data_IF_552252577290
#
_entry.id   IF_552252577290
#
_cell.length_a   1.000
_cell.length_b   1.000
_cell.length_c   1.000
_cell.angle_alpha   90.00
_cell.angle_beta   90.00
_cell.angle_gamma   90.00
#
_symmetry.space_group_name_H-M   'P 1'
#
loop_
_entity.id
_entity.type
_entity.pdbx_description
1 polymer ?
#
# COMPACT_ATOMS: atom_id res chain seq x y z
N UNK A 1 26.38 -1.07 0.51
CA UNK A 1 24.97 -1.23 1.08
C UNK A 1 24.21 -1.58 -0.35
N UNK A 2 23.43 -1.68 -0.50
CA UNK A 2 22.81 -2.24 -1.39
C UNK A 2 21.58 -1.34 -2.01
N UNK A 3 21.21 -0.09 -2.70
CA UNK A 3 20.31 0.61 -3.21
C UNK A 3 18.71 0.06 -2.57
N UNK A 4 18.27 0.83 -1.54
CA UNK A 4 16.97 -0.20 -0.74
C UNK A 4 15.85 1.05 -1.63
N UNK A 5 14.91 0.50 -2.36
CA UNK A 5 13.67 1.17 -3.04
C UNK A 5 12.41 0.71 -1.99
N UNK A 6 11.83 2.11 -1.78
CA UNK A 6 10.66 2.13 -0.71
C UNK A 6 9.68 2.45 -2.12
N UNK A 7 8.61 1.11 -2.09
CA UNK A 7 7.79 0.79 -3.21
C UNK A 7 5.92 1.29 -2.39
N UNK A 8 6.28 2.09 -2.85
CA UNK A 8 4.35 2.91 -2.04
C UNK A 8 3.35 2.61 -2.96
N UNK A 9 1.62 2.46 -2.33
CA UNK A 9 0.51 2.06 -3.28
C UNK A 9 -0.28 3.54 -3.57
N UNK A 10 -0.79 3.05 -4.89
CA UNK A 10 -1.94 4.85 -5.01
C UNK A 10 -3.07 4.34 -5.45
N UNK A 11 -3.78 4.73 -5.12
CA UNK A 11 -5.15 4.27 -5.49
C UNK A 11 -5.98 5.19 -6.41
N UNK A 12 -5.30 6.03 -6.52
CA UNK A 12 -5.86 7.62 -7.12
C UNK A 12 -4.52 8.94 -7.93
N UNK A 13 -5.36 9.37 -8.36
CA UNK A 13 -3.95 10.67 -8.67
C UNK A 13 -3.53 11.44 -7.50
N UNK A 14 -4.00 11.95 -6.93
CA UNK A 14 -3.93 12.70 -5.26
C UNK A 14 -3.26 11.40 -4.64
N UNK A 15 -3.47 10.37 -4.12
CA UNK A 15 -2.43 9.18 -3.48
C UNK A 15 -1.43 8.76 -4.21
N UNK A 16 -1.21 9.23 -5.48
CA UNK A 16 0.22 9.03 -6.05
C UNK A 16 1.04 10.35 -5.68
N UNK A 17 0.60 11.39 -5.93
CA UNK A 17 1.26 12.80 -5.58
C UNK A 17 1.85 12.83 -4.14
N UNK A 18 0.88 12.11 -3.40
CA UNK A 18 1.06 12.40 -2.00
C UNK A 18 2.21 11.06 -1.78
N UNK A 19 1.97 10.25 -2.04
CA UNK A 19 3.53 8.84 -1.98
C UNK A 19 4.28 9.62 -2.79
N UNK A 20 4.95 10.23 -3.86
CA UNK A 20 5.37 10.59 -3.92
C UNK A 20 6.51 11.82 -3.34
N UNK A 21 5.53 12.59 -2.60
CA UNK A 21 5.63 13.88 -1.62
C UNK A 21 6.12 13.70 -0.80
N UNK A 22 5.55 12.45 -0.01
CA UNK A 22 6.50 12.15 1.19
C UNK A 22 7.32 10.12 1.05
N UNK A 23 8.13 10.88 0.18
CA UNK A 23 8.91 9.70 0.03
C UNK A 23 9.23 8.42 -0.32
N UNK A 24 8.60 8.05 -0.88
CA UNK A 24 8.50 6.56 -2.37
C UNK A 24 9.60 7.51 -2.98
N UNK A 25 10.64 6.08 -2.99
CA UNK A 25 11.64 5.48 -4.30
C UNK A 25 10.62 5.42 -5.61
N UNK A 26 9.40 4.57 -5.65
CA UNK A 26 8.60 4.31 -6.37
C UNK A 26 6.97 4.36 -6.22
N UNK A 27 6.34 4.32 -6.98
CA UNK A 27 4.82 4.24 -6.53
C UNK A 27 4.41 3.08 -7.54
N UNK A 28 3.61 2.28 -7.17
CA UNK A 28 2.83 1.32 -7.98
C UNK A 28 1.21 1.61 -7.90
N UNK A 29 0.48 1.29 -8.86
CA UNK A 29 -0.68 1.76 -9.28
C UNK A 29 -1.40 0.30 -10.17
N UNK A 30 -2.78 0.43 -10.26
CA UNK A 30 -3.57 0.07 -11.20
C UNK A 30 -4.36 0.40 -12.04
N UNK A 31 -4.48 0.23 -13.54
CA UNK A 31 -5.54 1.14 -14.73
C UNK A 31 -6.97 0.14 -14.29
N UNK A 32 -7.82 0.69 -15.08
CA UNK A 32 -9.19 0.41 -15.29
C UNK A 32 -9.46 -1.05 -15.65
N UNK A 33 -8.60 -1.72 -15.99
CA UNK A 33 -8.26 -3.22 -16.67
C UNK A 33 -6.78 -3.92 -16.08
N UNK A 34 -7.04 -5.51 -16.05
CA UNK A 34 -6.16 -6.64 -15.75
C UNK A 34 -5.52 -6.37 -14.67
N UNK A 35 -5.85 -5.59 -13.43
CA UNK A 35 -5.20 -5.45 -12.17
C UNK A 35 -6.27 -6.28 -11.37
N UNK A 36 -5.57 -6.65 -10.23
CA UNK A 36 -6.73 -6.91 -9.00
C UNK A 36 -6.91 -5.68 -8.18
N UNK A 37 -8.11 -5.44 -7.86
CA UNK A 37 -8.65 -4.53 -7.66
C UNK A 37 -9.52 -3.98 -8.28
N UNK A 38 -10.14 -4.32 -9.50
CA UNK A 38 -10.99 -3.95 -10.74
C UNK A 38 -12.01 -3.48 -10.14
N UNK A 39 -12.28 -3.39 -8.66
CA UNK A 39 -13.72 -2.42 -8.07
C UNK A 39 -13.36 -1.06 -7.21
N UNK A 40 -12.13 -1.20 -7.21
CA UNK A 40 -10.87 0.26 -6.68
C UNK A 40 -11.00 1.39 -7.82
N UNK A 41 -11.04 2.84 -6.92
CA UNK A 41 -10.99 3.78 -7.92
C UNK A 41 -9.54 3.27 -8.74
N UNK A 42 -9.71 3.59 -9.98
CA UNK A 42 -8.89 2.72 -10.60
C UNK A 42 -7.82 3.93 -11.52
N UNK A 43 -7.15 4.26 -12.31
CA UNK A 43 -6.40 5.25 -12.86
C UNK A 43 -6.98 5.54 -14.20
N UNK A 44 -7.56 5.97 -14.83
CA UNK A 44 -8.09 6.65 -15.88
C UNK A 44 -6.44 6.67 -16.88
N UNK A 45 -6.63 6.61 -17.88
CA UNK A 45 -5.72 7.01 -19.01
C UNK A 45 -4.79 8.05 -18.60
N UNK A 46 -5.39 9.33 -18.74
CA UNK A 46 -5.34 10.61 -18.59
C UNK A 46 -4.76 10.84 -17.19
N UNK A 47 -5.42 10.28 -15.69
CA UNK A 47 -4.65 10.22 -14.66
C UNK A 47 -3.69 9.54 -14.49
N UNK A 48 -2.88 8.46 -15.30
CA UNK A 48 -1.70 7.79 -15.38
C UNK A 48 -0.87 8.30 -16.25
N UNK A 49 -1.42 9.04 -17.05
CA UNK A 49 -0.03 10.11 -18.16
C UNK A 49 0.09 11.08 -16.97
N UNK A 50 -0.93 11.93 -16.56
CA UNK A 50 -0.35 12.88 -15.06
C UNK A 50 0.38 12.67 -14.20
N UNK A 51 -0.36 11.18 -13.66
CA UNK A 51 0.53 10.56 -12.69
C UNK A 51 2.03 9.79 -12.98
N UNK A 52 2.08 9.40 -13.98
CA UNK A 52 3.89 9.12 -14.63
C UNK A 52 4.34 10.41 -14.62
N UNK A 53 4.14 11.11 -15.56
CA UNK A 53 4.70 12.49 -15.65
C UNK A 53 5.20 13.07 -14.44
N UNK A 54 4.19 13.34 -13.19
CA UNK A 54 4.28 14.13 -11.81
C UNK A 54 5.79 13.15 -11.18
N UNK A 55 5.59 12.02 -11.44
CA UNK A 55 6.48 11.17 -10.40
C UNK A 55 7.62 11.13 -11.24
N UNK A 56 8.05 11.15 -12.20
CA UNK A 56 8.98 11.34 -13.08
C UNK A 56 9.69 12.73 -12.73
N UNK A 57 8.87 13.94 -12.80
CA UNK A 57 9.08 15.13 -12.64
C UNK A 57 10.00 15.49 -11.19
N UNK A 58 9.66 13.64 -9.98
CA UNK A 58 10.04 13.97 -9.09
C UNK A 58 11.65 12.77 -8.70
N UNK A 59 11.50 12.06 -9.49
CA UNK A 59 12.80 11.26 -9.97
C UNK A 59 12.21 9.76 -9.31
N UNK A 60 10.68 9.94 -9.39
CA UNK A 60 10.45 8.57 -8.22
C UNK A 60 9.75 7.32 -9.62
N UNK A 61 10.08 6.14 -9.64
CA UNK A 61 9.52 5.43 -10.73
C UNK A 61 7.86 4.97 -10.33
N UNK A 62 7.46 4.66 -11.47
CA UNK A 62 5.71 3.89 -11.50
C UNK A 62 5.81 2.99 -12.17
N UNK A 63 5.55 1.81 -11.17
CA UNK A 63 4.82 0.57 -11.81
C UNK A 63 3.33 0.13 -12.20
N UNK A 64 3.26 0.02 -13.21
CA UNK A 64 1.61 -0.50 -13.42
C UNK A 64 1.40 -2.06 -13.33
N UNK A 65 0.26 -2.09 -12.32
CA UNK A 65 -0.13 -3.96 -12.08
C UNK A 65 -1.42 -4.26 -13.19
N UNK A 66 -0.62 -5.56 -13.89
CA UNK A 66 -1.10 -5.84 -14.85
C UNK A 66 -1.30 -7.60 -14.14
N UNK A 67 -1.77 -7.80 -12.82
CA UNK A 67 -1.23 -9.17 -12.07
C UNK A 67 -2.75 -10.04 -11.64
N UNK A 68 -3.76 -9.78 -12.87
CA UNK A 68 -4.89 -10.84 -12.80
C UNK A 68 -4.15 -12.11 -13.04
N UNK A 69 -5.11 -13.44 -12.93
CA UNK A 69 -4.70 -14.68 -13.34
C UNK A 69 -5.57 -14.68 -14.71
N UNK A 70 -5.61 -14.20 -15.97
CA UNK A 70 -5.83 -14.50 -17.18
C UNK A 70 -6.74 -15.30 -17.22
N UNK A 71 -7.63 -15.23 -18.17
CA UNK A 71 -8.29 -16.72 -18.68
C UNK A 71 -8.46 -16.19 -20.28
N UNK A 72 -8.65 -17.51 -21.07
CA UNK A 72 -9.01 -17.20 -22.71
C UNK A 72 -8.73 -16.16 -22.92
N UNK A 73 -10.71 -15.26 -22.66
CA UNK A 73 -11.42 -14.51 -22.77
C UNK A 73 -10.59 -13.09 -22.57
N UNK A 74 -9.94 -13.06 -21.94
CA UNK A 74 -8.75 -11.56 -21.36
C UNK A 74 -7.88 -11.22 -22.53
N UNK A 75 -7.00 -12.22 -23.21
CA UNK A 75 -5.83 -11.91 -23.80
C UNK A 75 -5.62 -11.25 -24.13
N UNK A 76 -7.18 -10.77 -25.26
CA UNK A 76 -7.21 -10.21 -26.77
C UNK A 76 -7.06 -8.23 -25.87
N UNK A 77 -7.60 -8.48 -24.90
CA UNK A 77 -7.81 -7.18 -24.18
C UNK A 77 -6.35 -6.52 -23.53
N UNK A 78 -6.02 -7.74 -23.05
CA UNK A 78 -4.77 -7.75 -22.44
C UNK A 78 -3.50 -6.89 -23.49
N UNK A 79 -3.16 -7.50 -24.88
CA UNK A 79 -2.18 -7.40 -25.74
C UNK A 79 -3.19 -6.01 -26.04
N UNK A 80 -4.14 -5.07 -26.11
CA UNK A 80 -4.30 -3.79 -26.35
C UNK A 80 -3.92 -2.64 -25.36
N UNK A 81 -4.58 -3.44 -24.05
CA UNK A 81 -3.72 -2.55 -22.43
C UNK A 81 -2.29 -2.46 -22.71
N UNK A 82 -1.62 -3.48 -22.89
CA UNK A 82 -0.03 -3.64 -23.08
C UNK A 82 0.71 -2.49 -23.97
N UNK A 83 -0.72 -2.01 -25.37
CA UNK A 83 0.08 -1.15 -25.96
C UNK A 83 -0.36 0.21 -26.19
N UNK A 84 -1.52 0.70 -25.37
CA UNK A 84 -1.81 1.87 -24.67
C UNK A 84 -0.35 2.10 -23.52
N UNK A 85 -0.61 0.90 -22.42
CA UNK A 85 0.55 1.24 -21.35
C UNK A 85 1.89 1.73 -22.13
N UNK A 86 2.54 1.00 -23.62
CA UNK A 86 3.66 1.72 -24.28
C UNK A 86 3.61 2.58 -24.21
N UNK A 87 2.85 3.27 -24.63
CA UNK A 87 3.03 4.79 -24.94
C UNK A 87 2.94 5.63 -23.71
N UNK A 88 2.36 5.12 -22.92
CA UNK A 88 2.72 5.74 -21.31
C UNK A 88 3.76 5.61 -20.69
N UNK A 89 4.76 4.66 -20.88
CA UNK A 89 6.26 4.89 -20.45
C UNK A 89 5.93 4.33 -18.77
N UNK A 90 5.98 3.69 -18.61
CA UNK A 90 5.98 3.56 -17.11
C UNK A 90 6.90 2.57 -17.05
N UNK A 91 7.51 2.96 -15.77
CA UNK A 91 9.26 2.15 -15.65
C UNK A 91 8.91 0.75 -15.82
N UNK A 92 7.76 -0.04 -15.03
CA UNK A 92 7.71 -1.37 -14.96
C UNK A 92 6.43 -2.02 -14.86
N UNK A 93 6.27 -3.51 -15.14
CA UNK A 93 4.85 -3.76 -15.32
C UNK A 93 5.14 -5.02 -14.25
N UNK A 94 3.90 -5.07 -13.10
CA UNK A 94 3.76 -5.92 -12.14
C UNK A 94 2.75 -7.03 -12.84
N UNK A 95 3.05 -8.00 -12.95
CA UNK A 95 2.68 -9.41 -14.08
C UNK A 95 2.62 -11.16 -12.56
N UNK A 96 1.43 -11.07 -12.76
CA UNK A 96 1.77 -12.39 -12.15
C UNK A 96 1.24 -13.61 -12.99
N UNK A 97 0.88 -13.69 -14.13
CA UNK A 97 0.28 -14.61 -15.43
C UNK A 97 1.08 -14.93 -16.19
N UNK A 98 1.76 -15.99 -16.43
CA UNK A 98 3.05 -16.30 -17.14
C UNK A 98 2.76 -16.34 -18.44
N UNK A 99 1.56 -16.26 -18.67
CA UNK A 99 1.03 -15.77 -20.56
C UNK A 99 0.95 -14.56 -20.47
N UNK A 100 0.52 -13.76 -20.14
CA UNK A 100 0.72 -12.12 -20.05
C UNK A 100 2.04 -11.80 -19.92
N UNK A 101 3.03 -12.55 -19.21
CA UNK A 101 4.35 -12.16 -18.85
C UNK A 101 4.58 -11.99 -20.04
N UNK A 102 4.47 -13.44 -21.41
CA UNK A 102 4.98 -13.42 -22.37
C UNK A 102 4.41 -12.39 -23.13
N UNK A 103 3.13 -11.99 -23.26
CA UNK A 103 2.93 -11.20 -24.65
C UNK A 103 3.38 -9.62 -23.94
N UNK A 104 3.53 -9.51 -22.25
CA UNK A 104 4.18 -8.27 -22.46
C UNK A 104 5.64 -8.57 -22.85
N UNK A 105 6.58 -9.39 -23.24
CA UNK A 105 8.02 -9.23 -23.03
C UNK A 105 7.30 -9.25 -25.29
N UNK A 106 6.58 -9.31 -25.74
CA UNK A 106 6.38 -9.26 -27.16
C UNK A 106 5.69 -7.67 -27.79
N UNK A 107 4.76 -7.15 -27.03
CA UNK A 107 4.34 -6.13 -27.33
C UNK A 107 5.29 -4.72 -26.60
N UNK A 108 5.48 -5.05 -25.44
CA UNK A 108 6.55 -3.88 -24.59
C UNK A 108 7.74 -3.92 -23.60
N UNK A 109 8.82 -4.72 -25.08
CA UNK A 109 9.90 -5.45 -24.29
C UNK A 109 10.87 -4.49 -23.80
N UNK A 110 10.59 -3.02 -24.11
CA UNK A 110 11.17 -1.94 -23.11
C UNK A 110 11.24 -1.73 -22.00
N UNK A 111 9.93 -1.99 -21.51
CA UNK A 111 9.16 -1.75 -20.22
C UNK A 111 9.95 -2.91 -18.96
N UNK A 112 10.06 -2.43 -18.29
CA UNK A 112 10.78 -3.59 -17.22
C UNK A 112 9.54 -4.89 -17.15
N UNK A 113 9.78 -5.88 -16.27
CA UNK A 113 8.97 -6.86 -16.38
C UNK A 113 8.98 -7.38 -14.67
N UNK A 114 8.33 -6.67 -14.12
CA UNK A 114 7.89 -7.41 -12.76
C UNK A 114 7.42 -8.73 -12.23
N UNK A 115 7.55 -9.53 -11.30
CA UNK A 115 6.91 -10.64 -11.34
C UNK A 115 6.22 -10.29 -10.27
N UNK A 116 5.07 -10.48 -9.96
CA UNK A 116 4.04 -9.90 -8.99
C UNK A 116 3.88 -11.53 -7.59
N UNK A 117 3.96 -10.71 -6.34
CA UNK A 117 3.90 -11.90 -5.36
C UNK A 117 2.39 -12.68 -5.62
N UNK A 118 1.69 -12.56 -6.30
CA UNK A 118 -0.07 -12.97 -6.75
C UNK A 118 1.10 -14.59 -7.32
N UNK A 119 2.23 -14.57 -8.24
CA UNK A 119 3.01 -15.39 -8.82
C UNK A 119 3.08 -16.66 -7.75
N UNK A 120 3.08 -16.32 -6.10
CA UNK A 120 3.53 -17.12 -4.99
C UNK A 120 5.27 -18.16 -5.35
N UNK A 121 6.28 -16.92 -5.35
CA UNK A 121 7.43 -17.26 -5.53
C UNK A 121 8.01 -17.69 -4.41
N UNK A 122 8.52 -18.88 -3.89
CA UNK A 122 9.01 -19.37 -2.66
C UNK A 122 10.31 -20.25 -2.82
N UNK A 123 10.80 -20.24 -4.06
CA UNK A 123 12.32 -20.76 -3.75
C UNK A 123 12.95 -20.22 -5.06
N UNK A 124 13.97 -20.44 -4.73
CA UNK A 124 15.40 -19.69 -5.71
C UNK A 124 15.14 -19.91 -7.09
N UNK A 125 14.69 -21.40 -7.10
CA UNK A 125 14.72 -22.06 -8.56
C UNK A 125 13.62 -21.09 -9.78
N UNK A 126 12.19 -20.94 -8.83
CA UNK A 126 11.32 -20.25 -9.36
C UNK A 126 11.37 -18.76 -9.90
N UNK A 127 12.71 -17.86 -9.14
CA UNK A 127 13.24 -16.38 -9.33
C UNK A 127 14.11 -16.89 -10.73
N UNK A 128 14.77 -18.37 -10.37
CA UNK A 128 16.11 -18.21 -11.85
C UNK A 128 15.09 -18.64 -13.28
N UNK A 129 14.17 -19.10 -13.14
CA UNK A 129 13.12 -19.58 -14.21
C UNK A 129 12.56 -17.99 -14.62
N UNK A 130 11.95 -16.99 -13.44
CA UNK A 130 11.36 -15.71 -13.89
C UNK A 130 12.83 -15.05 -14.56
N UNK A 131 13.78 -15.11 -14.29
CA UNK A 131 15.09 -14.22 -14.69
C UNK A 131 15.63 -14.73 -16.03
N UNK A 132 15.36 -16.03 -16.26
CA UNK A 132 15.50 -16.34 -17.67
C UNK A 132 14.11 -16.42 -18.89
N UNK A 133 13.44 -15.92 -18.21
CA UNK A 133 12.16 -15.22 -19.06
C UNK A 133 12.45 -13.83 -19.20
N UNK A 134 13.37 -13.07 -18.51
CA UNK A 134 13.92 -11.69 -18.54
C UNK A 134 12.82 -10.79 -17.55
N UNK A 135 13.13 -11.55 -16.31
CA UNK A 135 12.22 -10.50 -15.28
C UNK A 135 13.09 -10.02 -14.53
N UNK A 136 13.10 -8.31 -14.67
CA UNK A 136 14.15 -7.58 -13.63
C UNK A 136 13.76 -8.32 -12.08
N UNK A 137 12.66 -8.16 -11.48
CA UNK A 137 12.31 -8.60 -10.39
C UNK A 137 11.71 -9.42 -10.07
N UNK A 138 11.55 -9.81 -8.78
CA UNK A 138 10.79 -11.02 -8.50
C UNK A 138 10.41 -10.55 -6.75
N UNK A 139 9.01 -10.55 -6.90
CA UNK A 139 7.83 -10.16 -5.95
C UNK A 139 8.06 -11.71 -4.63
N UNK A 140 8.67 -11.75 -3.53
CA UNK A 140 8.19 -12.72 -2.72
C UNK A 140 7.12 -12.70 -2.28
N UNK A 141 6.86 -14.36 -2.10
CA UNK A 141 5.54 -14.64 -1.49
C UNK A 141 5.57 -14.13 0.00
N UNK A 142 4.44 -13.94 0.75
CA UNK A 142 4.61 -13.21 2.37
C UNK A 142 4.74 -14.25 2.96
N UNK A 143 4.59 -15.81 2.78
CA UNK A 143 4.90 -16.91 3.63
C UNK A 143 6.51 -17.15 3.89
N UNK A 144 7.44 -16.46 2.82
CA UNK A 144 9.11 -16.64 3.10
C UNK A 144 9.42 -16.19 4.89
N UNK A 145 10.37 -16.77 5.09
CA UNK A 145 11.04 -16.44 6.80
C UNK A 145 12.39 -15.57 5.74
N UNK A 146 12.85 -14.41 6.89
CA UNK A 146 14.17 -13.94 6.25
C UNK A 146 15.35 -14.99 5.65
N UNK A 147 15.21 -15.99 6.76
CA UNK A 147 16.36 -16.87 6.50
C UNK A 147 15.88 -17.62 5.18
N UNK A 148 15.03 -18.08 4.56
CA UNK A 148 14.59 -18.19 3.26
C UNK A 148 14.45 -17.34 2.77
N UNK A 149 14.29 -16.20 2.24
CA UNK A 149 14.76 -15.27 1.14
C UNK A 149 16.55 -14.94 1.19
N UNK A 150 17.29 -14.96 2.52
CA UNK A 150 18.63 -14.48 2.24
C UNK A 150 19.12 -16.07 1.96
N UNK A 151 18.82 -17.27 2.14
CA UNK A 151 19.14 -18.44 0.99
C UNK A 151 18.83 -18.27 -0.48
N UNK A 152 17.48 -17.65 -1.10
CA UNK A 152 17.12 -17.22 -2.01
C UNK A 152 18.04 -16.22 -2.90
N UNK A 153 18.58 -15.47 -2.25
CA UNK A 153 18.86 -14.64 -2.66
C UNK A 153 21.11 -14.98 -2.56
N UNK A 154 21.38 -15.73 -1.74
CA UNK A 154 22.68 -16.54 -2.02
C UNK A 154 22.42 -17.57 -3.65
N UNK A 155 21.48 -17.59 -4.31
CA UNK A 155 21.35 -18.54 -5.53
C UNK A 155 21.11 -17.63 -6.30
N UNK A 156 20.62 -16.47 -6.54
CA UNK A 156 19.91 -16.09 -7.78
C UNK A 156 21.65 -14.69 -8.00
N UNK A 157 21.51 -14.48 -8.91
CA UNK A 157 22.41 -13.52 -9.75
C UNK A 157 21.65 -11.92 -8.80
N UNK A 158 23.33 -11.16 -8.97
CA UNK A 158 22.95 -10.32 -8.09
C UNK A 158 21.87 -8.87 -9.19
N UNK A 159 22.04 -8.76 -10.31
CA UNK A 159 20.92 -7.80 -10.92
C UNK A 159 19.84 -8.44 -11.07
N UNK A 160 19.04 -9.94 -10.44
CA UNK A 160 17.77 -9.91 -10.51
C UNK A 160 17.41 -9.31 -9.01
N UNK A 161 16.65 -8.84 -9.11
CA UNK A 161 16.05 -7.84 -7.61
C UNK A 161 14.75 -9.02 -7.06
N UNK A 162 14.95 -8.47 -5.39
CA UNK A 162 14.08 -9.05 -4.82
C UNK A 162 12.96 -7.84 -4.04
N UNK A 163 11.67 -8.70 -4.56
CA UNK A 163 11.00 -7.42 -3.84
C UNK A 163 10.12 -7.78 -2.88
N UNK A 164 9.71 -7.50 -1.60
CA UNK A 164 8.75 -7.59 -0.07
C UNK A 164 8.15 -6.91 0.30
N UNK A 165 6.54 -7.50 0.64
CA UNK A 165 5.76 -6.87 1.58
C UNK A 165 6.63 -6.47 2.56
N UNK A 166 6.34 -5.18 3.26
CA UNK A 166 6.99 -4.84 4.80
C UNK A 166 5.58 -4.34 5.27
N UNK A 167 5.28 -3.93 5.13
CA UNK A 167 3.87 -3.35 5.72
C UNK A 167 2.50 -3.38 4.96
N UNK A 168 1.38 -3.29 5.91
CA UNK A 168 0.07 -3.52 5.86
C UNK A 168 -0.58 -4.75 5.79
N UNK A 169 -2.20 -5.38 5.08
CA UNK A 169 -2.74 -6.22 5.39
C UNK A 169 -2.63 -7.29 4.51
N UNK A 170 -2.67 -8.57 5.20
CA UNK A 170 -2.14 -9.71 5.32
C UNK A 170 -3.38 -10.81 4.60
N UNK A 171 -3.06 -11.80 3.93
CA UNK A 171 -4.14 -12.51 3.44
C UNK A 171 -4.25 -14.06 4.03
N UNK A 172 -5.26 -14.54 4.33
CA UNK A 172 -5.24 -15.99 4.90
C UNK A 172 -4.77 -17.13 4.14
N UNK A 173 -4.88 -16.66 3.05
CA UNK A 173 -4.05 -17.87 2.25
C UNK A 173 -2.94 -17.20 1.20
N UNK A 174 -2.03 -17.71 0.14
CA UNK A 174 -1.43 -17.33 -0.73
C UNK A 174 -2.02 -16.75 -1.60
N UNK A 175 -1.37 -15.38 -1.87
CA UNK A 175 -1.98 -14.33 -2.64
C UNK A 175 -2.41 -14.92 -4.15
N UNK A 176 -3.74 -14.77 -3.96
CA UNK A 176 -4.28 -14.81 -5.87
C UNK A 176 -4.87 -16.32 -5.58
N UNK A 177 -4.83 -17.29 -4.58
CA UNK A 177 -5.47 -18.52 -4.07
C UNK A 177 -6.47 -18.96 -3.57
N UNK A 178 -7.20 -17.42 -2.81
CA UNK A 178 -8.17 -18.22 -1.85
C UNK A 178 -9.55 -18.17 -3.17
N UNK A 179 -10.33 -18.82 -2.28
CA UNK A 179 -11.62 -19.01 -3.50
C UNK A 179 -12.77 -18.52 -2.25
N UNK A 180 -12.62 -18.54 -1.43
CA UNK A 180 -13.52 -17.94 -0.04
C UNK A 180 -14.51 -17.21 -0.94
N UNK A 181 -13.98 -15.46 -1.35
CA UNK A 181 -14.86 -14.45 -1.75
C UNK A 181 -15.72 -15.10 -2.97
N UNK A 182 -15.36 -16.51 -4.01
CA UNK A 182 -16.46 -17.08 -4.92
C UNK A 182 -17.41 -17.51 -4.58
N UNK A 183 -16.58 -18.28 -3.21
CA UNK A 183 -17.96 -19.74 -3.01
C UNK A 183 -18.93 -18.42 -2.21
N UNK A 184 -18.92 -17.67 -1.36
CA UNK A 184 -19.69 -16.71 -0.29
C UNK A 184 -20.25 -15.60 -1.47
N UNK A 185 -19.99 -15.24 -2.22
CA UNK A 185 -20.57 -13.81 -2.83
C UNK A 185 -20.42 -14.13 -4.47
N UNK A 186 -19.48 -15.26 -4.82
CA UNK A 186 -19.93 -15.07 -6.56
C UNK A 186 -18.83 -14.23 -6.89
N UNK A 187 -17.92 -13.36 -6.29
CA UNK A 187 -16.71 -12.59 -6.66
C UNK A 187 -15.18 -12.84 -6.52
N UNK A 188 -14.99 -12.89 -7.81
CA UNK A 188 -14.08 -13.79 -8.28
C UNK A 188 -12.56 -12.91 -7.46
N UNK A 189 -11.65 -13.30 -6.28
CA UNK A 189 -10.26 -12.44 -6.05
C UNK A 189 -9.64 -13.05 -6.62
N UNK A 190 -9.49 -13.70 -7.86
CA UNK A 190 -8.43 -13.75 -8.77
C UNK A 190 -8.36 -12.75 -9.80
N UNK A 191 -9.49 -12.51 -9.85
CA UNK A 191 -10.21 -11.37 -10.79
C UNK A 191 -10.18 -10.14 -10.53
N UNK A 192 -9.47 -10.08 -8.93
CA UNK A 192 -9.92 -8.14 -8.48
C UNK A 192 -10.98 -7.63 -7.48
N UNK A 193 -12.16 -9.07 -7.78
CA UNK A 193 -13.11 -8.79 -6.80
C UNK A 193 -13.41 -9.30 -5.44
N UNK A 194 -12.39 -9.52 -4.57
CA UNK A 194 -12.14 -9.73 -3.58
C UNK A 194 -13.05 -9.21 -2.17
N UNK A 195 -14.27 -9.50 -1.94
CA UNK A 195 -14.96 -9.16 -0.29
C UNK A 195 -14.52 -8.93 0.81
N UNK A 196 -13.12 -9.91 0.99
CA UNK A 196 -12.89 -10.27 1.91
C UNK A 196 -13.79 -10.89 3.06
N UNK A 197 -14.15 -12.04 2.94
CA UNK A 197 -14.64 -12.61 3.41
C UNK A 197 -14.28 -13.81 4.64
N UNK A 198 -13.14 -13.61 4.59
CA UNK A 198 -11.94 -14.25 5.78
C UNK A 198 -11.82 -13.36 6.65
N UNK A 199 -12.77 -12.48 6.87
CA UNK A 199 -12.56 -11.10 7.91
C UNK A 199 -13.99 -11.00 8.75
N UNK A 200 -15.02 -11.92 8.67
CA UNK A 200 -16.06 -11.79 8.69
C UNK A 200 -16.43 -12.63 9.87
N UNK A 201 -17.23 -12.76 11.10
CA UNK A 201 -17.31 -13.83 12.67
C UNK A 201 -18.11 -14.50 11.51
N UNK A 202 -17.51 -15.82 11.93
CA UNK A 202 -17.87 -17.32 11.50
C UNK A 202 -18.40 -18.18 12.79
N UNK A 203 -19.39 -18.57 13.03
CA UNK A 203 -19.28 -19.72 13.45
C UNK A 203 -19.61 -21.14 12.72
N UNK A 204 -19.00 -21.93 13.81
CA UNK A 204 -19.68 -23.57 13.01
C UNK A 204 -20.16 -24.42 13.91
N UNK A 205 -21.49 -24.47 13.10
CA UNK A 205 -22.65 -25.95 13.83
C UNK A 205 -22.67 -26.96 12.84
N UNK A 206 -22.33 -28.10 14.00
CA UNK A 206 -22.73 -29.53 13.57
C UNK A 206 -24.53 -30.00 13.13
N UNK A 207 -24.36 -30.21 12.11
CA UNK A 207 -25.73 -30.86 11.73
C UNK A 207 -26.86 -31.42 13.04
N UNK A 208 -25.56 -32.76 13.78
CA UNK A 208 -26.25 -33.30 14.73
C UNK A 208 -26.49 -32.21 15.88
N UNK A 209 -25.96 -31.04 16.01
CA UNK A 209 -25.80 -30.22 17.43
C UNK A 209 -26.45 -28.53 16.76
N UNK A 210 -27.47 -28.40 16.36
CA UNK A 210 -28.22 -27.40 15.60
C UNK A 210 -28.19 -25.97 16.45
N UNK A 211 -27.76 -26.29 17.64
CA UNK A 211 -27.99 -25.13 18.61
C UNK A 211 -26.61 -24.89 19.15
N UNK A 212 -25.53 -25.69 19.26
CA UNK A 212 -24.34 -25.20 19.73
C UNK A 212 -23.25 -24.84 18.60
N UNK A 213 -23.26 -23.24 18.70
CA UNK A 213 -22.43 -22.37 18.20
C UNK A 213 -20.65 -22.76 18.74
N UNK A 214 -19.95 -22.85 17.91
CA UNK A 214 -18.41 -23.54 18.24
C UNK A 214 -17.87 -22.30 17.63
N UNK A 215 -17.03 -21.60 18.00
CA UNK A 215 -16.39 -20.19 17.72
C UNK A 215 -15.08 -21.37 16.92
N UNK A 216 -14.76 -20.75 15.72
CA UNK A 216 -13.48 -21.21 14.99
C UNK A 216 -12.24 -20.16 15.60
N UNK A 217 -11.18 -21.78 15.75
CA UNK A 217 -9.98 -21.06 16.08
C UNK A 217 -8.96 -21.95 15.54
N UNK A 218 -7.59 -21.26 15.34
CA UNK A 218 -6.28 -22.41 15.20
C UNK A 218 -5.53 -23.06 15.74
N UNK A 219 -5.41 -24.22 15.25
CA UNK A 219 -4.06 -24.74 16.67
C UNK A 219 -3.16 -25.63 15.71
N UNK A 220 -2.49 -26.61 15.94
CA UNK A 220 -1.47 -27.54 15.39
C UNK A 220 -1.87 -28.30 14.23
N UNK A 221 -3.10 -28.28 13.79
CA UNK A 221 -3.88 -29.79 12.80
C UNK A 221 -5.05 -28.94 12.31
N UNK A 222 -5.18 -27.83 12.14
CA UNK A 222 -5.68 -27.11 10.78
C UNK A 222 -6.12 -25.65 11.04
N UNK A 223 -5.92 -24.82 9.54
CA UNK A 223 -6.42 -23.50 9.57
C UNK A 223 -7.72 -23.00 9.67
N UNK A 224 -8.31 -21.91 10.46
CA UNK A 224 -9.34 -21.50 10.57
C UNK A 224 -9.99 -20.03 10.48
N UNK A 225 -11.10 -19.59 9.38
CA UNK A 225 -11.18 -18.26 9.18
C UNK A 225 -10.91 -17.25 10.17
N UNK A 226 -9.87 -16.33 9.92
CA UNK A 226 -9.65 -15.35 11.15
C UNK A 226 -9.00 -13.92 10.11
N UNK A 227 -9.58 -13.34 11.59
CA UNK A 227 -9.08 -11.68 11.12
C UNK A 227 -7.11 -11.42 11.59
N UNK A 228 -6.38 -11.89 10.41
CA UNK A 228 -4.72 -11.50 10.59
C UNK A 228 -4.98 -9.85 10.90
N UNK A 229 -3.75 -9.67 11.93
CA UNK A 229 -3.04 -8.76 12.16
C UNK A 229 -2.41 -7.88 10.67
N UNK A 230 -2.10 -7.21 10.68
CA UNK A 230 -1.42 -5.96 9.71
C UNK A 230 0.27 -6.38 9.52
N UNK A 231 0.80 -6.62 8.89
CA UNK A 231 2.26 -6.52 8.88
C UNK A 231 2.61 -5.15 9.21
N UNK A 232 3.63 -5.47 10.06
CA UNK A 232 4.75 -4.20 10.31
C UNK A 232 5.98 -4.76 10.45
N UNK A 233 7.12 -4.11 9.54
CA UNK A 233 8.20 -4.18 9.75
C UNK A 233 9.60 -3.45 9.83
N UNK A 234 8.55 -2.28 10.15
CA UNK A 234 9.25 -1.04 11.20
C UNK A 234 10.61 -1.43 11.99
N UNK A 235 10.68 -1.92 13.17
CA UNK A 235 11.54 -2.71 14.14
C UNK A 235 12.44 -3.76 13.66
N UNK A 236 12.21 -4.01 12.17
CA UNK A 236 13.46 -4.61 11.97
C UNK A 236 13.93 -4.69 10.71
N UNK A 237 13.96 -3.13 10.58
CA UNK A 237 14.75 -2.62 9.01
C UNK A 237 16.00 -2.56 8.54
N UNK A 238 16.87 -3.76 9.84
CA UNK A 238 18.80 -3.98 9.83
C UNK A 238 18.21 -5.45 8.97
N UNK A 239 17.21 -6.06 9.67
CA UNK A 239 17.25 -7.83 9.09
C UNK A 239 16.62 -7.75 7.31
N UNK A 240 15.93 -6.54 7.04
CA UNK A 240 15.43 -6.77 5.44
C UNK A 240 16.88 -6.33 5.08
N UNK A 241 17.45 -5.43 5.67
CA UNK A 241 18.49 -5.16 4.49
C UNK A 241 19.56 -6.53 4.61
N UNK A 242 19.58 -7.14 5.57
CA UNK A 242 20.63 -8.49 5.81
C UNK A 242 20.20 -9.34 4.96
N UNK A 243 19.05 -9.09 4.93
CA UNK A 243 18.24 -10.70 3.59
C UNK A 243 18.58 -10.36 2.38
N UNK A 244 19.10 -9.33 1.63
CA UNK A 244 19.47 -8.82 0.63
C UNK A 244 17.88 -8.49 -0.26
N UNK A 245 17.31 -7.96 0.01
CA UNK A 245 15.96 -7.37 0.02
C UNK A 245 16.29 -5.85 -1.43
N UNK A 246 16.30 -6.07 -2.27
CA UNK A 246 16.16 -4.68 -3.04
C UNK A 246 14.95 -3.77 -3.04
N UNK A 247 13.72 -4.34 -3.03
CA UNK A 247 12.66 -3.31 -3.04
C UNK A 247 11.47 -3.70 -1.80
N UNK A 248 11.02 -2.45 -0.48
CA UNK A 248 11.01 -2.59 0.29
C UNK A 248 9.48 -2.57 -0.07
N UNK A 249 8.16 -3.05 -0.47
CA UNK A 249 6.41 -2.77 -0.46
C UNK A 249 5.66 -2.64 0.57
N UNK A 250 5.43 -1.57 0.51
CA UNK A 250 4.18 -1.14 1.40
C UNK A 250 2.72 -1.57 0.67
N UNK A 251 1.76 -2.62 1.26
CA UNK A 251 0.44 -2.97 0.94
C UNK A 251 -0.60 -1.90 1.38
N UNK A 252 -1.43 -1.48 0.20
CA UNK A 252 -2.96 -0.18 0.89
C UNK A 252 -3.31 0.43 -0.09
N UNK A 253 -3.28 -0.47 -1.22
CA UNK A 253 -4.04 0.30 -2.58
C UNK A 253 -5.50 1.02 -2.52
N UNK A 254 -5.47 0.72 -1.30
CA UNK A 254 -7.57 0.72 -1.07
C UNK A 254 -7.50 1.94 0.18
N UNK A 255 -6.51 2.61 0.75
CA UNK A 255 -5.78 3.41 1.75
C UNK A 255 -6.47 4.50 1.14
N UNK A 256 -6.70 5.38 2.63
CA UNK A 256 -6.57 7.40 1.93
C UNK A 256 -5.15 7.59 2.16
N UNK A 257 -4.75 8.93 1.77
CA UNK A 257 -3.94 9.63 1.63
C UNK A 257 -3.16 9.94 2.89
N UNK A 258 -4.40 10.06 4.08
CA UNK A 258 -3.44 9.96 4.96
C UNK A 258 -2.71 8.56 5.61
N UNK A 259 -2.98 7.72 5.36
CA UNK A 259 -2.54 6.59 5.27
C UNK A 259 -1.33 6.45 4.39
N UNK A 260 -1.17 5.95 3.47
CA UNK A 260 -0.10 6.72 2.53
C UNK A 260 0.84 7.58 2.65
N UNK A 261 0.64 8.66 3.38
CA UNK A 261 1.44 9.32 3.88
C UNK A 261 2.75 9.38 5.02
N UNK A 262 1.37 8.93 5.99
CA UNK A 262 1.97 8.70 7.25
C UNK A 262 2.95 7.47 7.52
N UNK A 263 2.58 6.07 6.02
CA UNK A 263 3.48 5.09 6.48
C UNK A 263 4.62 5.12 5.23
N UNK A 264 4.22 6.06 4.31
CA UNK A 264 5.92 6.08 3.45
C UNK A 264 6.69 6.79 3.94
N UNK A 265 6.29 8.41 4.29
CA UNK A 265 7.25 9.09 5.49
C UNK A 265 8.13 8.36 6.77
N UNK A 266 7.42 7.58 7.12
CA UNK A 266 7.87 6.90 8.68
C UNK A 266 9.01 5.92 8.11
N UNK A 267 8.46 5.00 7.02
CA UNK A 267 9.70 4.06 6.24
C UNK A 267 10.16 4.41 5.68
N UNK A 268 10.38 5.47 4.99
CA UNK A 268 11.21 6.55 4.66
C UNK A 268 12.70 6.86 5.05
N UNK A 269 11.70 7.50 6.47
CA UNK A 269 12.90 8.06 7.93
C UNK A 269 13.48 6.97 8.60
N UNK A 270 13.24 6.10 8.35
CA UNK A 270 13.13 4.49 9.28
C UNK A 270 14.61 4.56 8.25
N UNK A 271 14.42 4.15 7.14
CA UNK A 271 15.40 3.38 5.91
C UNK A 271 16.60 4.39 6.09
N UNK A 272 16.51 6.01 5.72
CA UNK A 272 17.68 6.53 5.94
C UNK A 272 17.91 7.18 6.93
N UNK A 273 17.35 6.96 8.15
CA UNK A 273 18.25 6.70 9.50
C UNK A 273 19.11 5.74 9.67
N UNK A 274 19.15 4.34 9.73
CA UNK A 274 19.30 2.97 9.53
C UNK A 274 20.39 3.37 7.92
N UNK A 275 20.32 3.92 7.15
CA UNK A 275 22.04 4.37 6.10
C UNK A 275 22.75 5.40 7.00
N UNK A 276 22.20 5.97 7.76
CA UNK A 276 22.84 6.96 8.22
C UNK A 276 24.23 6.62 8.99
N UNK A 277 23.35 5.57 10.46
CA UNK A 277 23.44 5.25 11.35
C UNK A 277 22.46 4.18 12.06
N UNK A 278 23.07 2.69 12.36
CA UNK A 278 22.30 2.25 13.46
C UNK A 278 21.40 2.76 14.97
N UNK A 279 22.34 3.67 14.90
CA UNK A 279 22.39 4.27 16.36
C UNK A 279 21.11 5.10 16.05
N UNK A 280 20.89 5.79 15.06
CA UNK A 280 20.07 6.88 14.73
C UNK A 280 18.84 6.50 14.82
N UNK A 281 18.55 5.01 13.95
CA UNK A 281 17.75 4.22 13.85
C UNK A 281 17.25 3.45 14.79
N UNK A 282 17.56 3.59 15.74
CA UNK A 282 17.61 2.59 17.35
C UNK A 282 17.05 4.21 17.97
N UNK A 283 17.83 5.20 18.07
CA UNK A 283 17.07 6.20 18.63
C UNK A 283 15.88 7.35 18.63
N UNK A 284 15.48 6.73 17.31
CA UNK A 284 13.96 7.31 16.24
C UNK A 284 13.07 6.39 16.75
N UNK A 285 13.37 5.02 17.41
CA UNK A 285 12.19 3.98 17.12
C UNK A 285 11.08 4.14 17.55
N UNK A 286 11.13 5.18 19.18
CA UNK A 286 9.33 5.40 19.71
C UNK A 286 8.74 6.64 18.53
N UNK A 287 9.53 7.17 17.68
CA UNK A 287 8.88 8.07 16.69
C UNK A 287 8.32 7.39 16.15
N UNK A 288 8.98 6.47 15.33
CA UNK A 288 8.62 5.08 14.52
C UNK A 288 7.33 4.75 14.50
N UNK A 289 7.24 3.81 15.44
CA UNK A 289 6.06 3.38 16.36
C UNK A 289 4.95 4.53 16.68
N UNK A 290 5.04 5.58 17.10
CA UNK A 290 4.35 6.54 17.38
C UNK A 290 3.23 6.86 15.85
N UNK A 291 4.53 7.53 14.65
CA UNK A 291 3.43 7.94 13.82
C UNK A 291 2.54 6.24 12.92
N UNK A 292 3.15 5.33 13.13
CA UNK A 292 2.51 4.15 12.59
C UNK A 292 1.52 3.99 12.92
N UNK A 293 1.09 3.94 14.58
CA UNK A 293 0.02 4.12 15.17
C UNK A 293 -0.88 5.34 14.98
N UNK A 294 -0.35 6.02 14.55
CA UNK A 294 -1.24 7.27 13.95
C UNK A 294 -2.20 7.21 12.71
N UNK A 295 -2.15 6.08 12.16
CA UNK A 295 -2.90 5.73 10.69
C UNK A 295 -4.05 4.67 11.04
N UNK A 296 -5.14 4.51 10.58
CA UNK A 296 -6.47 3.82 10.95
C UNK A 296 -5.32 2.28 10.20
N UNK A 297 -5.18 1.56 11.16
CA UNK A 297 -4.63 0.28 11.47
C UNK A 297 -5.05 -1.31 12.07
N UNK A 298 -4.95 -2.60 12.10
CA UNK A 298 -5.37 -3.78 13.17
C UNK A 298 -3.85 -3.49 13.54
N UNK A 299 -3.85 -3.84 14.74
CA UNK A 299 -3.11 -4.71 15.67
C UNK A 299 -1.70 -5.66 14.76
N UNK A 300 -0.48 -5.13 15.14
CA UNK A 300 0.65 -5.69 13.77
C UNK A 300 1.15 -6.82 14.72
N UNK A 301 2.07 -7.33 13.76
CA UNK A 301 2.63 -8.90 13.50
C UNK A 301 3.56 -8.32 12.38
N UNK A 302 4.75 -9.64 12.73
CA UNK A 302 5.70 -9.83 12.04
C UNK A 302 5.28 -10.70 10.55
N UNK A 303 4.48 -11.38 10.64
CA UNK A 303 4.14 -12.20 9.58
C UNK A 303 4.81 -13.43 9.94
N UNK A 304 5.39 -14.28 8.73
CA UNK A 304 5.89 -15.17 8.66
C UNK A 304 7.52 -14.98 8.32
N UNK A 305 8.04 -13.56 8.93
CA UNK A 305 9.36 -13.36 8.56
C UNK A 305 10.42 -14.16 9.64
N UNK A 306 9.71 -14.18 10.84
CA UNK A 306 10.32 -15.06 12.12
C UNK A 306 9.98 -16.32 12.30
N UNK A 307 9.06 -16.69 11.24
CA UNK A 307 8.14 -18.22 11.84
C UNK A 307 7.08 -18.37 11.31
N UNK A 308 6.51 -19.08 11.19
CA UNK A 308 5.13 -19.70 11.12
C UNK A 308 4.12 -18.67 12.24
N UNK A 309 3.04 -17.38 11.77
CA UNK A 309 2.40 -16.92 12.95
C UNK A 309 1.62 -18.20 13.22
N UNK A 310 2.06 -17.72 15.37
CA UNK A 310 1.26 -18.18 15.97
C UNK A 310 -0.40 -17.73 15.97
N UNK A 311 -1.17 -18.11 17.36
CA UNK A 311 -2.33 -17.25 17.53
C UNK A 311 -2.71 -15.84 17.78
N UNK A 312 -1.09 -15.68 18.21
CA UNK A 312 -0.61 -14.40 18.70
C UNK A 312 -1.52 -13.46 17.51
N UNK A 313 -1.11 -13.55 16.03
CA UNK A 313 -0.56 -12.94 14.73
C UNK A 313 -2.28 -12.89 14.06
N UNK A 314 -3.31 -13.18 14.97
CA UNK A 314 -4.81 -12.85 14.77
C UNK A 314 -5.87 -12.27 15.68
N UNK A 315 -6.56 -11.42 15.43
CA UNK A 315 -7.60 -10.66 16.39
C UNK A 315 -9.02 -11.59 16.29
N UNK A 316 -9.11 -11.67 17.53
CA UNK A 316 -10.42 -12.60 17.89
C UNK A 316 -11.15 -11.80 18.35
N UNK A 317 -11.01 -10.49 18.93
CA UNK A 317 -11.82 -9.81 19.92
C UNK A 317 -13.06 -9.03 18.95
N UNK A 318 -12.26 -8.41 18.34
CA UNK A 318 -13.05 -7.02 17.34
C UNK A 318 -12.64 -6.91 16.01
N UNK A 319 -13.26 -6.95 15.28
CA UNK A 319 -12.94 -6.22 13.77
C UNK A 319 -12.90 -4.92 13.58
N UNK A 320 -12.43 -4.39 14.52
CA UNK A 320 -12.31 -2.37 14.42
C UNK A 320 -11.12 -2.44 14.25
N UNK A 321 -10.23 -1.66 13.10
CA UNK A 321 -9.82 -0.60 12.98
C UNK A 321 -9.27 0.25 13.97
N UNK A 322 -8.51 0.23 14.37
CA UNK A 322 -7.80 1.31 15.26
C UNK A 322 -7.61 3.00 14.48
N UNK A 323 -7.92 3.77 14.71
CA UNK A 323 -7.91 5.09 14.36
C UNK A 323 -7.89 6.10 15.60
N UNK A 324 -6.34 7.01 15.57
CA UNK A 324 -6.47 7.78 16.34
C UNK A 324 -5.75 9.23 15.66
N UNK A 325 -6.45 9.34 14.32
CA UNK A 325 -6.41 10.52 13.38
C UNK A 325 -7.77 10.17 12.81
N UNK A 326 -8.12 11.03 12.75
CA UNK A 326 -9.27 11.94 11.50
C UNK A 326 -8.25 12.58 10.36
N UNK A 327 -8.42 12.33 9.10
CA UNK A 327 -8.29 12.90 7.77
C UNK A 327 -9.12 14.25 8.03
N UNK A 328 -8.43 15.21 7.98
CA UNK A 328 -9.34 16.75 7.70
C UNK A 328 -9.22 17.02 5.94
N UNK A 329 -8.19 17.14 5.75
CA UNK A 329 -8.14 17.33 4.24
C UNK A 329 -6.19 17.78 3.83
N UNK A 330 -6.60 17.86 2.24
CA UNK A 330 -4.94 18.25 1.83
C UNK A 330 -4.72 19.94 1.39
N UNK A 331 -3.71 20.12 1.17
CA UNK A 331 -3.30 21.76 0.79
C UNK A 331 -2.97 21.70 -0.83
N UNK A 332 -3.95 22.24 -1.13
CA UNK A 332 -3.79 22.79 -2.70
C UNK A 332 -3.38 23.81 -2.94
N UNK A 333 -2.53 24.96 -2.28
CA UNK A 333 -2.38 26.00 -3.32
C UNK A 333 -2.69 27.12 -2.20
N UNK A 334 -2.62 28.49 -2.58
CA UNK A 334 -3.06 29.21 -2.31
C UNK A 334 -3.56 30.33 -3.10
N UNK A 335 -4.91 31.16 -2.53
CA UNK A 335 -5.63 32.45 -2.99
C UNK A 335 -4.73 33.64 -3.36
N UNK A 336 -5.13 34.24 -3.98
CA UNK A 336 -4.83 35.78 -3.92
C UNK A 336 -4.89 36.62 -2.56
N UNK A 337 -5.75 36.42 -1.57
CA UNK A 337 -5.82 36.60 -0.32
C UNK A 337 -4.55 36.09 0.69
N UNK A 338 -3.86 35.03 0.42
CA UNK A 338 -2.84 34.05 0.88
C UNK A 338 -3.28 32.94 1.62
N UNK A 339 -4.89 33.26 1.68
CA UNK A 339 -5.41 31.99 2.23
C UNK A 339 -4.81 30.60 1.64
N UNK A 340 -4.87 29.83 2.08
CA UNK A 340 -4.47 28.06 2.09
C UNK A 340 -5.67 27.41 1.48
N UNK A 341 -5.63 26.92 0.04
CA UNK A 341 -6.91 26.30 -0.56
C UNK A 341 -7.02 25.00 0.19
N UNK A 342 -8.03 24.32 0.40
CA UNK A 342 -8.01 22.60 1.15
C UNK A 342 -9.61 21.92 0.54
N UNK A 343 -9.62 21.09 0.21
CA UNK A 343 -10.18 19.80 -0.27
C UNK A 343 -10.73 19.59 0.97
N UNK A 344 -11.91 19.17 1.75
CA UNK A 344 -12.18 18.85 2.92
C UNK A 344 -12.45 17.18 2.85
N UNK A 345 -11.67 16.77 4.13
CA UNK A 345 -12.34 15.17 3.97
C UNK A 345 -13.09 14.96 4.81
N UNK A 346 -12.63 15.62 6.45
CA UNK A 346 -14.15 15.38 7.57
C UNK A 346 -13.90 17.24 8.04
N UNK A 347 -15.45 17.12 8.47
CA UNK A 347 -15.53 17.99 9.42
C UNK A 347 -14.51 19.05 10.13
N UNK A 348 -14.51 20.32 10.14
CA UNK A 348 -13.70 20.78 11.12
C UNK A 348 -14.13 22.32 11.18
N UNK A 349 -13.66 23.01 12.51
CA UNK A 349 -14.31 24.27 12.60
C UNK A 349 -13.36 25.40 12.85
N UNK A 350 -13.92 26.77 13.07
CA UNK A 350 -12.96 27.60 13.38
C UNK A 350 -12.77 28.06 15.22
N UNK A 351 -11.64 28.16 15.50
CA UNK A 351 -10.97 27.81 16.86
C UNK A 351 -10.79 26.25 17.17
N UNK A 352 -10.39 25.35 16.55
CA UNK A 352 -10.39 23.85 16.52
C UNK A 352 -8.93 23.84 16.26
N UNK A 353 -8.38 23.22 17.45
CA UNK A 353 -6.97 22.97 17.53
C UNK A 353 -6.89 21.52 16.50
N UNK A 354 -5.86 21.75 15.08
CA UNK A 354 -5.41 20.99 14.03
C UNK A 354 -4.11 20.07 13.89
N UNK A 355 -3.78 19.21 13.38
CA UNK A 355 -2.16 19.01 12.99
C UNK A 355 -2.12 19.10 11.86
N UNK A 356 -0.90 20.04 11.36
CA UNK A 356 -0.21 20.35 9.83
C UNK A 356 0.94 19.00 10.31
N UNK A 357 0.52 17.96 9.35
CA UNK A 357 1.46 16.64 9.05
C UNK A 357 2.38 16.90 7.86
N UNK A 358 3.82 17.40 7.82
CA UNK A 358 4.52 17.61 6.71
C UNK A 358 5.62 16.25 6.06
N UNK A 359 5.89 16.45 4.65
CA UNK A 359 6.77 15.39 4.16
C UNK A 359 7.93 15.34 5.43
N UNK A 360 8.74 15.72 5.47
CA UNK A 360 9.84 15.88 6.05
C UNK A 360 10.08 15.28 7.85
N UNK A 361 8.99 15.26 8.40
CA UNK A 361 8.51 14.35 9.41
C UNK A 361 8.28 15.54 10.77
N UNK A 362 7.81 16.53 10.20
CA UNK A 362 7.45 17.84 11.14
C UNK A 362 5.81 17.28 11.45
N UNK A 363 5.53 17.53 12.49
CA UNK A 363 3.94 17.68 12.74
C UNK A 363 4.00 19.15 13.61
N UNK A 364 2.86 19.90 13.07
CA UNK A 364 2.83 21.55 13.79
C UNK A 364 1.20 21.66 14.27
N UNK A 365 1.35 21.73 15.71
CA UNK A 365 -0.06 22.21 16.00
C UNK A 365 -0.55 23.36 15.85
N UNK A 366 -1.78 23.20 14.91
CA UNK A 366 -2.31 24.66 14.85
C UNK A 366 -3.38 25.13 15.14
N UNK A 367 -4.24 25.98 15.20
CA UNK A 367 -5.75 26.79 15.47
C UNK A 367 -5.72 26.91 14.20
N UNK A 368 -7.60 26.65 13.77
CA UNK A 368 -7.61 27.13 12.45
C UNK A 368 -8.47 28.64 13.02
N UNK A 369 -7.73 29.42 12.16
CA UNK A 369 -8.33 31.04 12.56
C UNK A 369 -9.47 31.80 11.56
N UNK A 370 -9.66 30.86 10.44
CA UNK A 370 -10.45 31.72 10.00
C UNK A 370 -10.63 30.52 8.66
N UNK A 371 -12.00 30.45 8.30
CA UNK A 371 -12.42 29.51 7.08
C UNK A 371 -12.98 30.12 6.22
N UNK A 372 -12.71 30.14 4.53
CA UNK A 372 -13.79 31.00 3.76
C UNK A 372 -14.36 30.00 2.60
N UNK A 373 -15.83 29.91 1.98
CA UNK A 373 -16.16 29.33 1.10
C UNK A 373 -15.35 30.16 -0.11
N UNK A 374 -15.61 28.97 -1.49
CA UNK A 374 -15.18 29.72 -2.50
C UNK A 374 -15.40 30.92 -3.31
N UNK A 375 -16.69 31.64 -2.72
CA UNK A 375 -17.25 32.95 -2.78
C UNK A 375 -17.02 33.71 -1.78
N UNK A 376 -15.54 33.68 -0.89
CA UNK A 376 -14.93 34.50 -0.46
C UNK A 376 -15.79 34.91 1.08
N UNK A 377 -16.94 33.78 1.35
CA UNK A 377 -17.99 34.07 2.83
C UNK A 377 -16.98 33.27 3.54
N UNK A 378 -17.22 34.03 4.72
CA UNK A 378 -16.79 33.74 6.32
C UNK A 378 -17.48 32.34 6.82
N UNK A 379 -16.98 31.06 7.06
CA UNK A 379 -17.72 30.29 7.81
C UNK A 379 -17.28 29.74 8.79
N UNK A 380 -18.32 29.19 9.66
CA UNK A 380 -17.70 28.74 10.99
C UNK A 380 -17.18 27.64 11.48
N UNK A 381 -17.42 26.46 9.95
CA UNK A 381 -17.42 25.31 10.07
C UNK A 381 -17.05 24.68 8.84
N UNK A 382 -16.52 23.66 7.84
CA UNK A 382 -16.32 22.90 7.00
C UNK A 382 -17.17 21.85 7.15
N UNK A 383 -18.31 22.10 6.61
CA UNK A 383 -19.61 20.81 6.97
C UNK A 383 -19.45 19.67 5.93
N UNK A 384 -19.40 19.93 4.73
CA UNK A 384 -19.76 19.14 3.69
C UNK A 384 -18.15 18.41 3.08
N UNK A 385 -18.57 16.73 3.04
CA UNK A 385 -17.05 16.19 2.32
C UNK A 385 -16.87 16.45 0.97
N UNK A 386 -15.44 16.86 0.25
CA UNK A 386 -14.70 17.65 -0.77
C UNK A 386 -15.27 18.79 -1.01
N UNK A 387 -15.92 19.03 -0.15
CA UNK A 387 -15.96 20.93 -0.49
C UNK A 387 -14.66 21.53 -0.57
N UNK A 388 -14.52 22.32 -1.52
CA UNK A 388 -12.93 23.22 -1.29
C UNK A 388 -13.63 24.21 -0.91
N UNK A 389 -12.64 25.06 -0.12
CA UNK A 389 -12.90 25.64 0.89
C UNK A 389 -11.09 26.60 1.68
N UNK A 390 -11.27 27.79 1.60
CA UNK A 390 -9.91 28.48 1.99
C UNK A 390 -9.90 28.62 3.38
N UNK A 391 -8.63 28.59 3.86
CA UNK A 391 -8.49 28.29 5.58
C UNK A 391 -7.19 29.78 5.74
N UNK A 392 -7.34 30.10 6.91
CA UNK A 392 -5.89 30.78 7.99
C UNK A 392 -5.57 29.58 9.11
N UNK A 393 -3.89 29.54 8.90
CA UNK A 393 -3.65 28.72 10.37
C UNK A 393 -3.00 29.30 11.32
N UNK A 394 -2.10 30.49 10.45
CA UNK A 394 -1.56 31.49 11.24
C UNK A 394 -0.11 31.02 10.89
N UNK A 395 -0.06 29.79 10.42
CA UNK A 395 1.64 29.29 10.20
C UNK A 395 1.61 29.26 8.16
N UNK A 396 2.71 29.11 7.70
CA UNK A 396 2.74 29.05 6.74
C UNK A 396 2.82 27.31 6.32
N UNK A 397 1.98 27.49 4.96
CA UNK A 397 1.27 25.54 4.72
C UNK A 397 2.36 25.51 3.40
N UNK A 398 2.78 24.64 3.10
CA UNK A 398 2.81 23.89 1.55
C UNK A 398 2.06 23.42 1.01
N UNK A 399 2.31 23.60 -0.24
CA UNK A 399 1.05 22.46 -1.19
C UNK A 399 1.61 20.90 -1.04
N UNK A 400 0.46 20.12 -0.96
CA UNK A 400 0.17 18.58 -0.14
C UNK A 400 0.31 18.47 1.45
N UNK A 401 0.79 19.75 2.17
CA UNK A 401 0.63 19.28 3.31
C UNK A 401 -0.91 19.14 4.02
N UNK A 402 -0.30 18.37 5.08
CA UNK A 402 -1.70 16.99 5.12
C UNK A 402 -2.57 17.72 6.33
N UNK A 403 -3.90 17.91 6.76
CA UNK A 403 -4.27 18.22 7.73
C UNK A 403 -4.95 17.29 8.77
N UNK A 404 -4.80 16.58 10.00
CA UNK A 404 -5.08 16.10 10.74
C UNK A 404 -5.72 16.43 12.11
N UNK A 405 -6.46 15.62 12.45
CA UNK A 405 -7.05 15.50 14.11
C UNK A 405 -6.95 14.50 14.91
N UNK A 406 -6.37 14.47 16.19
CA UNK A 406 -6.12 13.57 16.84
C UNK A 406 -7.53 13.05 17.87
N UNK A 407 -8.49 12.20 17.60
CA UNK A 407 -9.42 11.50 18.07
C UNK A 407 -9.62 11.71 19.74
#
# INVERSE_FOLDING_TARGET
>A
MRKIELLVPASSLEVLKIAVIFGADAVYIGGEAFGLRAKAKNFSHEDMKEGIAFAHEHGVKVYVTVNILAHNYDLPGVREYLTELKELKPDALIIADPGVFQIAKEVCPEIERHVSTQANNTNYATYLFWYGLGAKRVGSARELSIAEIKEIREHIPDDLEIETFIHGAMCISYSGRCLLSNYFTGRDANQGACTHPCRWKYSIVEETRPNEYMPVYENERGTYIFNSKDLCMIEHIPDLFDAGIDSFKIEGRMKTALYVATVARTYRKAIDDYKKSPELYQQNMPWYLDQISNCTYRQFTTGFFYGKPSDEAQIYDNNTYLKEYTYLGIVGGTNEEGLYRIEQRNKFSVGEQIEVMKPDGENIEVTVKRIVDEEGNDMESAPHPKQVLYIDLGHPLEMYDILRRKE
#
